data_IF_057951402745
#
_entry.id   IF_057951402745
#
_cell.length_a   1.000
_cell.length_b   1.000
_cell.length_c   1.000
_cell.angle_alpha   90.00
_cell.angle_beta   90.00
_cell.angle_gamma   90.00
#
_symmetry.space_group_name_H-M   'P 1'
#
loop_
_entity.id
_entity.type
_entity.pdbx_description
1 polymer ?
#
# COMPACT_ATOMS: atom_id res chain seq x y z
N UNK A 1 -4.89 -15.97 17.40
CA UNK A 1 -4.57 -14.14 17.06
C UNK A 1 -3.08 -13.78 16.20
N UNK A 2 -3.59 -13.19 15.63
CA UNK A 2 -1.99 -12.25 14.56
C UNK A 2 -1.35 -12.39 14.98
N UNK A 3 -0.24 -13.28 14.79
CA UNK A 3 1.37 -12.48 15.60
C UNK A 3 2.27 -11.60 14.99
N UNK A 4 2.43 -10.62 15.31
CA UNK A 4 3.45 -9.45 14.82
C UNK A 4 5.04 -9.90 15.28
N UNK A 5 5.73 -9.85 14.11
CA UNK A 5 7.13 -10.08 14.20
C UNK A 5 7.66 -8.99 15.89
N UNK A 6 8.58 -9.41 16.42
CA UNK A 6 9.06 -8.21 17.53
C UNK A 6 10.22 -6.82 17.04
N UNK A 7 9.95 -5.57 17.40
CA UNK A 7 10.58 -5.22 17.13
C UNK A 7 12.36 -5.69 16.57
N UNK A 8 12.81 -5.12 15.56
CA UNK A 8 14.04 -5.20 14.96
C UNK A 8 14.88 -4.34 15.81
N UNK A 9 16.31 -5.24 16.57
CA UNK A 9 17.26 -3.72 17.28
C UNK A 9 16.77 -3.14 18.28
N UNK A 10 15.43 -3.27 19.35
CA UNK A 10 15.01 -2.44 20.22
C UNK A 10 15.60 -2.91 21.36
N UNK A 11 15.64 -1.72 22.02
CA UNK A 11 15.94 -1.28 23.90
C UNK A 11 14.64 -1.16 24.32
N UNK A 12 13.28 -0.72 23.59
CA UNK A 12 12.02 -0.29 24.17
C UNK A 12 11.50 -1.88 24.90
N UNK A 13 11.25 -1.59 25.81
CA UNK A 13 10.32 -2.26 26.48
C UNK A 13 9.62 -3.16 26.29
N UNK A 14 9.77 -4.48 26.17
CA UNK A 14 8.73 -5.96 25.28
C UNK A 14 7.05 -5.28 25.48
N UNK A 15 6.94 -5.00 26.55
CA UNK A 15 5.30 -4.76 26.85
C UNK A 15 5.13 -3.35 25.84
N UNK A 16 5.56 -2.26 26.24
CA UNK A 16 5.30 -1.51 25.07
C UNK A 16 5.39 -1.51 23.66
N UNK A 17 6.37 -2.22 23.24
CA UNK A 17 6.50 -2.86 21.68
C UNK A 17 5.46 -3.38 21.52
N UNK A 18 4.82 -4.63 22.35
CA UNK A 18 3.28 -5.09 22.22
C UNK A 18 2.66 -4.48 22.32
N UNK A 19 2.11 -3.36 23.02
CA UNK A 19 0.95 -2.37 22.87
C UNK A 19 1.06 -1.49 21.48
N UNK A 20 1.98 -0.81 21.46
CA UNK A 20 1.76 -0.54 19.88
C UNK A 20 1.52 -1.12 19.31
N UNK A 21 2.47 -2.48 18.78
CA UNK A 21 1.84 -3.12 17.50
C UNK A 21 0.80 -3.79 17.65
N UNK A 22 0.03 -4.10 18.79
CA UNK A 22 -1.01 -4.47 19.08
C UNK A 22 -2.59 -3.60 18.50
N UNK A 23 -1.94 -2.05 18.85
CA UNK A 23 -3.04 -0.98 18.18
C UNK A 23 -3.30 -0.46 16.98
N UNK A 24 -1.57 -0.74 16.56
CA UNK A 24 -1.48 -0.85 15.21
C UNK A 24 -1.84 -1.80 14.12
N UNK A 25 -2.12 -3.07 14.60
CA UNK A 25 -2.83 -3.93 14.22
C UNK A 25 -4.29 -4.20 13.73
N UNK A 26 -5.04 -3.35 14.91
CA UNK A 26 -6.40 -3.33 14.97
C UNK A 26 -6.73 -1.79 14.19
N UNK A 27 -6.12 -1.16 14.21
CA UNK A 27 -6.28 0.07 13.02
C UNK A 27 -6.00 -0.78 11.61
N UNK A 28 -5.37 -1.17 11.29
CA UNK A 28 -5.11 -2.46 10.11
C UNK A 28 -6.33 -3.24 9.87
N UNK A 29 -7.12 -3.98 11.18
CA UNK A 29 -8.02 -4.57 10.73
C UNK A 29 -8.87 -3.77 10.42
N UNK A 30 -9.17 -2.44 11.03
CA UNK A 30 -10.19 -1.52 10.87
C UNK A 30 -10.04 -1.35 9.24
N UNK A 31 -9.12 -0.87 8.74
CA UNK A 31 -9.02 -0.67 7.34
C UNK A 31 -9.58 -1.40 6.29
N UNK A 32 -8.86 -2.98 6.31
CA UNK A 32 -9.55 -4.23 6.14
C UNK A 32 -11.38 -3.86 6.12
N UNK A 33 -11.81 -4.01 7.03
CA UNK A 33 -12.99 -4.34 7.00
C UNK A 33 -13.80 -3.21 6.15
N UNK A 34 -12.97 -2.02 6.34
CA UNK A 34 -13.93 -0.99 5.25
C UNK A 34 -13.42 -0.94 3.69
N UNK A 35 -12.51 -1.25 3.61
CA UNK A 35 -11.96 -1.96 1.84
C UNK A 35 -13.24 -2.76 1.41
N UNK A 36 -13.07 -3.98 2.23
CA UNK A 36 -14.39 -4.82 2.01
C UNK A 36 -15.38 -4.11 2.38
N UNK A 37 -15.99 -3.21 2.53
CA UNK A 37 -17.62 -2.90 2.71
C UNK A 37 -17.45 -1.97 1.03
N UNK A 38 -16.38 -1.06 0.88
CA UNK A 38 -16.23 -0.23 -0.71
C UNK A 38 -15.99 -1.27 -1.68
N UNK A 39 -15.48 -2.51 -1.54
CA UNK A 39 -15.43 -3.92 -2.94
C UNK A 39 -16.74 -3.98 -2.91
N UNK A 40 -17.57 -4.24 -1.63
CA UNK A 40 -19.01 -4.81 -1.99
C UNK A 40 -19.63 -3.87 -2.15
N UNK A 41 -19.63 -2.37 -1.89
CA UNK A 41 -20.35 -1.54 -2.90
C UNK A 41 -20.20 -1.36 -3.82
N UNK A 42 -19.09 -1.85 -4.51
CA UNK A 42 -18.67 -1.60 -6.25
C UNK A 42 -19.11 -2.65 -6.45
N UNK A 43 -19.59 -4.09 -6.04
CA UNK A 43 -19.87 -5.15 -6.54
C UNK A 43 -21.40 -5.27 -6.80
N UNK A 44 -22.05 -4.51 -5.82
CA UNK A 44 -23.43 -4.40 -5.83
C UNK A 44 -24.17 -3.64 -6.89
N UNK A 45 -23.50 -2.32 -7.41
CA UNK A 45 -23.40 -1.13 -8.43
C UNK A 45 -23.04 -1.77 -9.71
N UNK A 46 -22.46 -3.23 -9.58
CA UNK A 46 -21.99 -3.73 -10.80
C UNK A 46 -20.90 -2.98 -11.13
N UNK A 47 -20.05 -2.14 -10.78
CA UNK A 47 -19.10 -1.46 -11.30
C UNK A 47 -17.71 -1.89 -10.98
N UNK A 48 -17.48 -3.02 -9.75
CA UNK A 48 -16.27 -3.58 -9.73
C UNK A 48 -15.30 -3.78 -10.68
N UNK A 49 -16.21 -4.69 -12.14
CA UNK A 49 -15.01 -5.09 -12.59
C UNK A 49 -14.53 -4.27 -13.82
N UNK A 50 -15.64 -2.77 -13.90
CA UNK A 50 -14.69 -1.77 -14.60
C UNK A 50 -13.76 -0.62 -13.86
N UNK A 51 -13.54 -1.61 -12.76
CA UNK A 51 -12.95 -0.41 -11.49
C UNK A 51 -11.18 -0.58 -11.44
N UNK A 52 -10.29 0.10 -11.67
CA UNK A 52 -8.98 -0.25 -11.00
C UNK A 52 -8.71 0.39 -9.66
N UNK A 53 -8.56 -0.90 -8.77
CA UNK A 53 -8.59 -0.86 -7.28
C UNK A 53 -6.79 -0.32 -7.10
N UNK A 54 -6.42 0.46 -6.33
CA UNK A 54 -5.28 0.45 -5.85
C UNK A 54 -5.03 1.03 -4.43
N UNK A 55 -4.12 0.10 -3.79
CA UNK A 55 -3.93 -0.19 -2.46
C UNK A 55 -2.66 0.39 -2.21
N UNK A 56 -2.07 1.63 -1.55
CA UNK A 56 -0.88 1.68 -1.20
C UNK A 56 -0.96 2.61 0.41
N UNK A 57 0.35 2.62 0.61
CA UNK A 57 0.50 3.47 1.58
C UNK A 57 1.65 4.56 1.28
N UNK A 58 1.61 6.14 1.99
CA UNK A 58 2.66 7.01 1.36
C UNK A 58 4.05 6.73 2.30
N UNK A 59 3.82 6.34 3.64
CA UNK A 59 4.95 5.57 4.21
C UNK A 59 4.77 4.64 5.31
N UNK A 60 5.92 3.67 5.72
CA UNK A 60 5.77 3.10 6.75
C UNK A 60 5.83 3.34 8.10
N UNK A 61 6.07 2.63 9.02
CA UNK A 61 5.90 3.18 10.77
C UNK A 61 7.37 2.11 11.14
N UNK A 62 8.08 2.56 11.64
CA UNK A 62 9.35 2.10 12.58
C UNK A 62 8.70 0.85 13.56
N UNK A 63 7.87 1.14 14.78
CA UNK A 63 7.41 0.24 15.29
C UNK A 63 7.98 -0.43 16.19
N UNK A 64 9.04 0.94 16.81
CA UNK A 64 10.42 0.57 17.61
C UNK A 64 10.85 -0.35 17.27
N UNK A 65 11.32 -0.53 15.64
CA UNK A 65 12.67 -0.93 15.26
C UNK A 65 13.54 -0.44 15.51
N UNK A 66 14.55 -0.53 15.71
CA UNK A 66 15.74 -0.01 15.95
C UNK A 66 15.62 1.21 17.57
N UNK A 67 14.81 0.83 18.18
CA UNK A 67 14.52 1.91 19.34
C UNK A 67 13.54 2.87 18.89
N UNK A 68 13.21 3.56 17.75
CA UNK A 68 12.85 4.72 17.01
C UNK A 68 11.19 4.08 16.67
N UNK A 69 10.34 5.14 16.65
CA UNK A 69 9.00 5.16 16.65
C UNK A 69 8.68 6.11 15.43
N UNK A 70 7.58 6.61 14.69
CA UNK A 70 7.64 7.16 13.69
C UNK A 70 8.42 7.23 12.06
N UNK A 71 8.73 7.78 11.24
CA UNK A 71 8.61 7.70 9.90
C UNK A 71 10.00 8.29 9.51
N UNK A 72 10.80 9.23 10.09
CA UNK A 72 11.78 10.18 9.45
C UNK A 72 12.92 9.68 9.32
N UNK A 73 13.12 8.43 9.01
CA UNK A 73 14.33 7.31 8.73
C UNK A 73 14.19 6.14 7.73
N UNK A 74 15.87 6.60 6.61
CA UNK A 74 16.08 5.74 5.73
C UNK A 74 15.81 4.57 5.80
N UNK A 75 15.05 3.54 6.64
CA UNK A 75 14.73 2.48 6.41
C UNK A 75 13.63 1.98 5.92
N UNK A 76 13.68 0.31 6.00
CA UNK A 76 12.31 -0.20 5.10
C UNK A 76 11.24 -0.26 5.24
N UNK A 77 11.28 0.11 6.73
CA UNK A 77 10.60 0.13 7.68
C UNK A 77 9.92 1.29 8.04
N UNK A 78 9.90 2.36 7.21
CA UNK A 78 9.72 3.77 7.16
C UNK A 78 9.04 4.38 5.49
N UNK A 79 10.27 3.42 4.39
CA UNK A 79 9.38 3.34 3.33
C UNK A 79 9.04 2.67 2.23
N UNK A 80 9.60 1.42 2.94
CA UNK A 80 9.39 0.32 1.84
C UNK A 80 7.70 -0.31 2.18
N UNK A 81 6.61 0.25 1.11
CA UNK A 81 5.63 0.53 1.43
C UNK A 81 4.51 -0.88 0.81
N UNK A 82 3.65 -1.06 1.25
CA UNK A 82 2.76 -2.06 0.37
C UNK A 82 2.41 -1.34 -0.73
N UNK A 83 2.20 -2.33 -2.50
CA UNK A 83 1.64 -1.77 -3.55
C UNK A 83 0.96 -2.61 -4.21
N UNK A 84 -0.70 -2.92 -4.04
CA UNK A 84 -1.36 -3.87 -4.53
C UNK A 84 -2.36 -3.36 -5.40
N UNK A 85 -2.69 -3.48 -6.72
CA UNK A 85 -3.33 -3.17 -7.72
C UNK A 85 -4.54 -4.30 -8.18
N UNK A 86 -5.81 -4.01 -8.43
CA UNK A 86 -6.57 -4.95 -9.07
C UNK A 86 -7.48 -4.42 -10.04
N UNK A 87 -7.99 -5.10 -11.46
CA UNK A 87 -8.46 -4.94 -12.43
C UNK A 87 -7.75 -5.71 -13.46
N UNK A 88 -8.88 -7.14 -12.73
CA UNK A 88 -8.58 -8.29 -14.16
C UNK A 88 -9.00 -7.80 -15.77
N UNK A 89 -10.39 -6.72 -15.80
CA UNK A 89 -10.65 -6.67 -16.72
C UNK A 89 -10.43 -5.51 -17.67
N UNK A 90 -9.42 -5.02 -17.07
CA UNK A 90 -7.95 -3.52 -17.18
C UNK A 90 -7.21 -4.27 -17.64
N UNK A 91 -6.58 -5.79 -17.49
CA UNK A 91 -5.32 -5.70 -17.87
C UNK A 91 -4.44 -6.36 -16.66
N UNK A 92 -5.17 -6.20 -15.38
CA UNK A 92 -4.03 -6.17 -14.27
C UNK A 92 -4.46 -8.14 -13.99
N UNK A 93 -3.03 -8.47 -14.25
CA UNK A 93 -2.77 -9.56 -14.12
C UNK A 93 -3.15 -10.21 -12.27
N UNK A 94 -4.25 -11.05 -11.99
CA UNK A 94 -4.13 -11.63 -10.98
C UNK A 94 -3.02 -12.67 -10.04
N UNK A 95 -2.28 -12.23 -9.05
CA UNK A 95 -1.74 -13.24 -8.20
C UNK A 95 -0.20 -12.58 -8.49
N UNK A 96 -0.09 -12.09 -10.14
CA UNK A 96 1.25 -11.18 -10.36
C UNK A 96 2.30 -10.68 -8.75
N UNK A 97 3.35 -11.14 -8.73
CA UNK A 97 4.48 -10.24 -8.07
C UNK A 97 5.81 -9.51 -8.56
N UNK A 98 5.70 -8.48 -8.44
CA UNK A 98 6.29 -7.67 -9.29
C UNK A 98 7.80 -7.32 -8.25
N UNK A 99 8.88 -7.99 -8.74
CA UNK A 99 9.95 -7.62 -7.80
C UNK A 99 10.73 -6.67 -8.59
N UNK A 100 10.69 -5.61 -9.06
CA UNK A 100 11.47 -4.95 -9.90
C UNK A 100 10.85 -3.18 -8.59
N UNK A 101 11.90 -2.60 -8.52
CA UNK A 101 12.10 -1.10 -7.89
C UNK A 101 11.06 -0.46 -8.44
N UNK A 102 9.58 -0.64 -7.76
CA UNK A 102 8.89 0.94 -7.73
C UNK A 102 8.73 1.66 -6.83
N UNK A 103 7.82 2.77 -7.41
CA UNK A 103 7.60 4.43 -6.33
C UNK A 103 5.79 4.58 -6.44
N UNK A 104 5.77 4.67 -5.28
CA UNK A 104 4.61 5.00 -5.30
C UNK A 104 4.21 6.47 -6.32
N UNK A 105 4.93 7.44 -6.76
CA UNK A 105 4.95 8.30 -7.69
C UNK A 105 4.96 7.71 -8.77
N UNK A 106 4.55 6.39 -9.29
CA UNK A 106 4.22 5.68 -10.40
C UNK A 106 2.92 5.34 -10.99
N UNK A 107 2.45 5.82 -9.82
CA UNK A 107 1.05 5.73 -9.98
C UNK A 107 0.19 6.87 -10.67
N UNK A 108 1.13 7.96 -10.82
CA UNK A 108 0.24 9.51 -11.49
C UNK A 108 0.27 8.77 -12.57
N UNK A 109 1.17 8.28 -13.97
CA UNK A 109 1.49 7.75 -14.80
C UNK A 109 0.44 6.40 -15.22
N UNK A 110 0.71 5.73 -13.93
CA UNK A 110 -0.45 4.60 -14.24
C UNK A 110 -1.83 4.41 -14.48
N UNK A 111 -2.66 5.64 -13.90
CA UNK A 111 -3.73 6.01 -13.98
C UNK A 111 -3.70 6.70 -15.25
N UNK A 112 -3.15 7.76 -15.41
CA UNK A 112 -3.43 8.41 -17.11
C UNK A 112 -3.46 7.52 -18.02
N UNK A 113 -2.86 6.50 -17.72
CA UNK A 113 -2.66 5.04 -18.98
C UNK A 113 -3.98 4.25 -18.82
N UNK A 114 -4.20 3.85 -17.41
CA UNK A 114 -5.74 2.62 -17.79
C UNK A 114 -6.70 4.18 -18.10
N UNK A 115 -6.66 5.48 -18.04
CA UNK A 115 -7.57 6.41 -19.03
C UNK A 115 -7.47 6.58 -19.95
N UNK A 116 -6.90 6.25 -20.44
CA UNK A 116 -6.17 6.52 -22.10
C UNK A 116 -6.09 7.93 -22.17
N UNK A 117 -5.23 8.40 -21.11
CA UNK A 117 -4.64 9.85 -20.98
C UNK A 117 -3.60 10.41 -20.90
N UNK A 118 -2.51 9.36 -21.00
CA UNK A 118 -1.34 9.42 -20.75
C UNK A 118 -0.40 10.39 -21.53
N UNK A 119 -1.18 10.49 -22.99
CA UNK A 119 -0.37 11.63 -23.72
C UNK A 119 -0.53 12.68 -23.59
N UNK A 120 -1.82 13.08 -22.15
CA UNK A 120 -2.17 14.86 -21.74
C UNK A 120 -1.11 14.61 -20.42
N UNK A 121 0.21 14.28 -20.50
CA UNK A 121 0.38 13.71 -18.80
C UNK A 121 1.02 15.45 -18.66
N UNK A 122 1.39 16.00 -17.91
CA UNK A 122 1.78 17.59 -17.00
C UNK A 122 3.24 17.40 -17.96
N UNK A 123 3.70 18.41 -17.95
CA UNK A 123 5.01 18.49 -18.20
C UNK A 123 5.89 18.65 -17.06
N UNK A 124 7.09 17.54 -17.24
CA UNK A 124 7.79 17.40 -16.08
C UNK A 124 7.91 15.83 -15.37
N UNK A 125 6.21 15.37 -15.66
CA UNK A 125 6.00 13.96 -15.21
C UNK A 125 7.03 12.84 -15.40
N UNK A 126 8.27 12.75 -14.78
CA UNK A 126 9.31 11.84 -15.27
C UNK A 126 9.34 10.27 -15.00
N UNK A 127 8.05 9.69 -14.57
CA UNK A 127 8.27 8.62 -13.89
C UNK A 127 7.12 7.61 -14.84
N UNK A 128 7.33 6.59 -15.31
CA UNK A 128 6.81 5.31 -15.95
C UNK A 128 4.85 4.74 -15.81
N UNK A 129 4.25 4.38 -16.31
CA UNK A 129 3.30 3.37 -16.06
C UNK A 129 3.43 2.23 -15.79
N UNK A 130 3.44 1.95 -14.61
CA UNK A 130 3.02 0.19 -13.44
C UNK A 130 2.44 -0.90 -14.57
N UNK A 131 1.40 -0.04 -15.92
CA UNK A 131 0.43 -1.05 -16.58
C UNK A 131 1.47 -2.08 -17.14
N UNK A 132 0.86 -3.36 -17.10
CA UNK A 132 1.46 -4.67 -16.84
C UNK A 132 2.00 -5.22 -18.63
#
# INVERSE_FOLDING_TARGET
GRRFPPAVQSAVPAEMQATGRRNYAAKIERLDFWLGAYIGALNASGELENTLICLASDHGEMLFDRGVAGKEKPWNSASSVPLLCRGPRLGVRAGAVVRAPVSTVDLGPTFLDFAGALPRAPRGMSRFSLRP
#
